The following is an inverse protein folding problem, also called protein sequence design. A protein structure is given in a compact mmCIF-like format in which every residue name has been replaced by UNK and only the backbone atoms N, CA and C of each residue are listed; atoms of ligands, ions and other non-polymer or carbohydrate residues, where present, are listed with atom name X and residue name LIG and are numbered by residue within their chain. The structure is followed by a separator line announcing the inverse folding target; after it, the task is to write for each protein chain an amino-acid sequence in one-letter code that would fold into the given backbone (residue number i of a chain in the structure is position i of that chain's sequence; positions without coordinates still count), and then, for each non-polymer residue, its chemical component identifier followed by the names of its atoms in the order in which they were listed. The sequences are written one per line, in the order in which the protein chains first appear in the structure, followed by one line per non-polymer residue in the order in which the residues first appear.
data_IF_374967609571
#
_entry.id   IF_374967609571
#
_cell.length_a   1.000
_cell.length_b   1.000
_cell.length_c   1.000
_cell.angle_alpha   90.00
_cell.angle_beta   90.00
_cell.angle_gamma   90.00
#
_symmetry.space_group_name_H-M   'P 1'
#
loop_
_entity.id
_entity.type
_entity.pdbx_description
1 polymer ?
#
# COMPACT_ATOMS: atom_id res chain seq x y z
N UNK A 1 47.24 -6.53 -2.10
CA UNK A 1 45.92 -6.42 -1.47
C UNK A 1 44.63 -6.55 -2.22
N UNK A 2 44.06 -7.55 -1.82
CA UNK A 2 42.69 -7.77 -2.87
C UNK A 2 42.01 -7.51 -2.58
N UNK A 3 41.35 -5.74 -3.27
CA UNK A 3 39.82 -5.08 -2.96
C UNK A 3 38.83 -6.00 -3.01
N UNK A 4 38.37 -6.97 -2.71
CA UNK A 4 37.16 -7.65 -2.47
C UNK A 4 35.86 -6.38 -2.82
N UNK A 5 35.35 -6.10 -3.88
CA UNK A 5 34.12 -5.08 -3.88
C UNK A 5 33.06 -5.59 -3.36
N UNK A 6 32.73 -5.38 -2.25
CA UNK A 6 31.21 -6.04 -1.71
C UNK A 6 29.96 -5.96 -3.08
N UNK A 7 29.82 -6.93 -3.20
CA UNK A 7 28.47 -6.74 -4.20
C UNK A 7 27.53 -6.32 -3.27
N UNK A 8 26.87 -5.23 -3.78
CA UNK A 8 25.59 -4.45 -3.39
C UNK A 8 24.43 -5.23 -3.70
N UNK A 9 23.91 -5.97 -2.64
CA UNK A 9 22.38 -6.68 -2.90
C UNK A 9 21.71 -5.87 -3.32
N UNK A 10 20.83 -6.07 -4.54
CA UNK A 10 19.77 -5.35 -4.95
C UNK A 10 18.61 -6.52 -4.20
N UNK A 11 18.36 -5.29 -3.12
CA UNK A 11 17.03 -5.42 -2.24
C UNK A 11 16.17 -5.17 -3.45
N UNK A 12 15.08 -6.43 -3.26
CA UNK A 12 14.29 -6.11 -4.69
C UNK A 12 13.06 -5.19 -4.18
N UNK A 13 13.14 -4.30 -5.05
CA UNK A 13 11.90 -3.03 -4.70
C UNK A 13 10.70 -3.65 -3.66
N UNK A 14 10.14 -3.67 -2.76
CA UNK A 14 8.81 -3.62 -2.06
C UNK A 14 7.94 -3.32 -2.90
N UNK A 15 6.96 -4.23 -3.29
CA UNK A 15 5.76 -3.89 -4.32
C UNK A 15 5.03 -2.18 -3.90
N UNK A 16 4.50 -1.78 -4.55
CA UNK A 16 4.06 -0.32 -4.78
C UNK A 16 2.73 -0.27 -4.00
N UNK A 17 2.35 0.41 -3.68
CA UNK A 17 0.66 0.12 -2.57
C UNK A 17 0.11 0.01 -3.92
N UNK A 18 -0.22 0.84 -5.00
CA UNK A 18 -0.72 0.55 -6.43
C UNK A 18 -0.57 -0.65 -7.05
N UNK A 19 0.20 -1.43 -6.96
CA UNK A 19 0.84 -2.59 -7.62
C UNK A 19 0.11 -3.50 -6.77
N UNK A 20 0.10 -3.70 -5.29
CA UNK A 20 -0.75 -4.31 -4.57
C UNK A 20 -2.01 -4.26 -5.10
N UNK A 21 -2.74 -3.09 -4.58
CA UNK A 21 -4.28 -2.95 -5.09
C UNK A 21 -4.68 -3.84 -6.38
N UNK A 22 -3.91 -3.58 -7.61
CA UNK A 22 -3.88 -3.66 -9.24
C UNK A 22 -4.21 -5.13 -9.31
N UNK A 23 -2.77 -5.83 -8.26
CA UNK A 23 -2.75 -7.46 -8.14
C UNK A 23 -3.87 -7.94 -7.47
N UNK A 24 -4.41 -7.86 -6.40
CA UNK A 24 -5.61 -8.13 -5.99
C UNK A 24 -7.02 -7.98 -6.01
N UNK A 25 -7.35 -6.61 -7.38
CA UNK A 25 -8.50 -6.57 -8.54
C UNK A 25 -7.98 -7.74 -9.14
N UNK A 26 -7.07 -8.28 -10.23
CA UNK A 26 -6.42 -9.33 -11.10
C UNK A 26 -7.09 -10.42 -10.18
N UNK A 27 -6.86 -10.56 -8.96
CA UNK A 27 -6.90 -11.85 -8.47
C UNK A 27 -8.39 -12.21 -7.72
N UNK A 28 -9.32 -11.22 -7.63
CA UNK A 28 -10.80 -11.04 -7.62
C UNK A 28 -11.22 -11.51 -8.51
N UNK A 29 -11.39 -10.67 -9.82
CA UNK A 29 -11.93 -10.96 -11.19
C UNK A 29 -11.05 -12.15 -11.32
N UNK A 30 -10.13 -12.77 -11.42
CA UNK A 30 -10.20 -14.93 -11.45
C UNK A 30 -11.02 -15.28 -11.34
N UNK A 31 -11.47 -14.77 -9.68
CA UNK A 31 -11.99 -15.79 -9.13
C UNK A 31 -13.40 -15.64 -9.08
N UNK A 32 -13.88 -14.28 -9.49
CA UNK A 32 -15.12 -14.39 -9.83
C UNK A 32 -15.95 -15.38 -10.99
N UNK A 33 -14.83 -14.79 -11.86
CA UNK A 33 -15.30 -15.56 -13.16
C UNK A 33 -14.88 -16.95 -13.18
N UNK A 34 -14.12 -17.50 -12.26
CA UNK A 34 -14.15 -19.31 -11.99
C UNK A 34 -15.30 -19.35 -10.90
N UNK A 35 -15.91 -18.93 -10.50
CA UNK A 35 -17.05 -18.89 -9.84
C UNK A 35 -18.21 -19.81 -10.27
N UNK A 36 -18.93 -19.17 -11.76
CA UNK A 36 -20.19 -19.87 -12.13
C UNK A 36 -19.44 -21.19 -13.03
N UNK A 37 -18.05 -21.85 -13.11
CA UNK A 37 -17.79 -23.09 -13.40
C UNK A 37 -17.26 -23.59 -12.35
N UNK A 38 -17.28 -23.43 -10.68
CA UNK A 38 -16.92 -24.04 -10.12
C UNK A 38 -17.95 -24.94 -9.70
N UNK A 39 -17.80 -26.43 -9.24
CA UNK A 39 -18.74 -27.25 -8.41
C UNK A 39 -18.47 -26.80 -7.06
N UNK A 40 -19.98 -27.09 -6.37
CA UNK A 40 -20.62 -26.70 -5.32
C UNK A 40 -20.10 -26.26 -4.01
N UNK A 41 -18.95 -27.28 -4.03
CA UNK A 41 -17.70 -27.60 -3.24
C UNK A 41 -16.97 -26.33 -3.14
N UNK A 42 -16.26 -26.11 -4.41
CA UNK A 42 -15.77 -25.15 -4.60
C UNK A 42 -15.79 -23.96 -4.54
N UNK A 43 -17.47 -23.60 -4.90
CA UNK A 43 -18.01 -22.12 -4.62
C UNK A 43 -17.83 -21.75 -3.54
N UNK A 44 -17.84 -22.29 -2.07
CA UNK A 44 -18.44 -22.18 -1.13
C UNK A 44 -16.80 -21.92 -0.42
N UNK A 45 -15.55 -22.31 -0.93
CA UNK A 45 -14.40 -22.14 -0.69
C UNK A 45 -13.52 -20.70 -1.62
N UNK A 46 -14.33 -20.44 -2.80
CA UNK A 46 -14.10 -19.03 -3.46
C UNK A 46 -14.48 -17.92 -2.57
N UNK A 47 -15.77 -18.43 -2.38
CA UNK A 47 -16.22 -17.02 -1.69
C UNK A 47 -15.65 -16.49 -0.47
N UNK A 48 -15.36 -18.03 0.14
CA UNK A 48 -14.22 -17.49 1.16
C UNK A 48 -13.08 -16.28 1.24
N UNK A 49 -12.30 -17.17 -0.02
CA UNK A 49 -11.51 -16.57 -0.65
C UNK A 49 -11.61 -14.65 -1.04
N UNK A 50 -13.08 -14.82 -2.44
CA UNK A 50 -12.98 -13.40 -2.41
C UNK A 50 -13.38 -12.14 -1.01
N UNK A 51 -14.38 -12.61 -0.05
CA UNK A 51 -14.64 -11.72 1.29
C UNK A 51 -13.31 -11.79 1.84
N UNK A 52 -12.01 -12.60 1.83
CA UNK A 52 -10.81 -11.94 2.69
C UNK A 52 -9.78 -11.05 1.69
N UNK A 53 -10.14 -11.60 0.06
CA UNK A 53 -9.57 -10.68 -1.16
C UNK A 53 -9.86 -8.98 -0.69
N UNK A 54 -11.34 -8.75 -0.65
CA UNK A 54 -12.14 -7.77 -0.50
C UNK A 54 -11.72 -6.62 0.69
N UNK A 55 -11.30 -7.69 1.98
CA UNK A 55 -11.15 -6.82 2.70
C UNK A 55 -9.54 -6.28 2.84
N UNK A 56 -8.38 -7.21 2.32
CA UNK A 56 -7.14 -6.61 1.82
C UNK A 56 -7.59 -5.61 0.52
N UNK A 57 -8.27 -5.78 0.09
CA UNK A 57 -8.23 -4.57 -0.88
C UNK A 57 -8.83 -3.36 -0.54
N UNK A 58 -9.56 -3.03 0.86
CA UNK A 58 -10.09 -2.12 1.75
C UNK A 58 -9.21 -1.68 2.39
N UNK A 59 -8.64 -2.11 3.05
CA UNK A 59 -7.40 -2.32 4.14
C UNK A 59 -6.66 -1.22 2.74
N UNK A 60 -5.72 -1.46 2.02
CA UNK A 60 -4.85 -1.40 1.03
C UNK A 60 -5.29 -0.04 0.42
N UNK A 61 -6.41 -0.13 0.03
CA UNK A 61 -6.57 1.43 -0.63
C UNK A 61 -7.16 2.61 0.44
N UNK A 62 -7.49 2.16 1.89
CA UNK A 62 -7.06 3.00 2.69
C UNK A 62 -5.73 3.53 3.53
N UNK A 63 -4.88 2.35 3.32
CA UNK A 63 -3.37 2.83 3.01
C UNK A 63 -2.93 4.08 2.00
N UNK A 64 -3.18 3.76 0.92
CA UNK A 64 -3.25 4.54 -0.55
C UNK A 64 -3.57 6.03 -0.29
N UNK A 65 -5.03 5.78 0.13
CA UNK A 65 -5.36 7.77 0.60
C UNK A 65 -4.49 8.16 1.78
N UNK A 66 -4.55 7.13 2.82
CA UNK A 66 -3.40 7.76 4.17
C UNK A 66 -1.94 8.17 3.84
N UNK A 67 -1.47 7.28 2.49
CA UNK A 67 -0.12 7.97 2.50
C UNK A 67 -0.28 9.42 1.57
N UNK A 68 -1.35 9.27 0.82
CA UNK A 68 -1.65 10.87 0.09
C UNK A 68 -2.12 12.28 1.17
N UNK A 69 -2.90 11.22 1.98
CA UNK A 69 -3.31 12.55 3.52
C UNK A 69 -1.92 12.50 4.19
N UNK A 70 -1.13 12.38 4.24
CA UNK A 70 0.47 13.01 4.47
C UNK A 70 0.66 13.92 4.26
N UNK A 71 0.24 14.68 4.30
CA UNK A 71 0.15 16.48 3.89
C UNK A 71 1.58 16.34 4.57
N UNK A 72 2.82 17.31 4.02
CA UNK A 72 3.68 17.65 4.04
C UNK A 72 3.46 18.65 5.30
N UNK A 73 3.69 18.68 6.88
CA UNK A 73 3.13 19.59 7.43
C UNK A 73 4.45 19.73 7.53
N UNK A 74 4.50 21.26 7.00
CA UNK A 74 5.58 22.22 7.46
C UNK A 74 5.42 23.28 8.68
N UNK A 75 6.75 22.70 9.44
CA UNK A 75 6.53 23.02 10.55
C UNK A 75 7.11 25.17 10.64
N UNK A 76 6.05 26.19 10.73
CA UNK A 76 6.49 27.07 10.45
C UNK A 76 7.04 27.87 11.47
N UNK A 77 8.16 28.07 11.36
CA UNK A 77 9.02 28.45 13.18
C UNK A 77 8.76 30.11 12.52
N UNK A 78 7.79 30.43 12.55
CA UNK A 78 7.58 31.85 13.09
C UNK A 78 7.88 32.39 14.03
N UNK A 79 9.05 32.87 14.56
CA UNK A 79 9.33 33.35 15.65
C UNK A 79 8.42 35.09 15.28
N UNK A 80 7.36 35.55 15.94
CA UNK A 80 6.25 36.30 15.90
C UNK A 80 7.12 37.26 16.77
N UNK A 81 7.75 38.32 16.28
CA UNK A 81 9.11 39.42 16.29
C UNK A 81 8.37 39.68 18.13
N UNK A 82 9.36 39.45 18.94
CA UNK A 82 9.47 39.68 20.27
C UNK A 82 9.80 41.33 19.82
N UNK A 83 8.11 42.40 19.91
CA UNK A 83 8.40 43.57 19.99
C UNK A 83 9.67 44.45 21.43
N UNK A 84 10.63 44.35 20.70
CA UNK A 84 11.54 45.25 21.74
C UNK A 84 11.02 46.61 21.46
N UNK A 85 9.68 46.92 22.81
CA UNK A 85 9.91 48.05 23.10
C UNK A 85 11.70 48.68 23.58
N UNK A 86 11.77 49.70 22.71
CA UNK A 86 12.69 50.70 22.60
C UNK A 86 12.01 51.82 23.37
N UNK A 87 12.23 52.18 24.23
CA UNK A 87 12.01 53.15 25.29
C UNK A 87 10.68 54.34 25.12
#
# INVERSE_FOLDING_TARGET
MNGKKKAQKKRSRALSTKEKVARLEKQIEELEAALPEASSRRAGSIERQLRLLGEQLRIQKIHLVSKLDSVRHYTVSGSYGTGRRTN
#
